data_IF_112679265172
#
_entry.id   IF_112679265172
#
_cell.length_a   1.000
_cell.length_b   1.000
_cell.length_c   1.000
_cell.angle_alpha   90.00
_cell.angle_beta   90.00
_cell.angle_gamma   90.00
#
_symmetry.space_group_name_H-M   'P 1'
#
loop_
_entity.id
_entity.type
_entity.pdbx_description
1 polymer ?
#
# COMPACT_ATOMS: atom_id res chain seq x y z
N UNK A 1 19.97 -31.92 -41.31
CA UNK A 1 19.73 -31.77 -42.44
C UNK A 1 18.21 -30.63 -42.28
N UNK A 2 17.99 -29.66 -42.71
CA UNK A 2 16.98 -28.89 -42.84
C UNK A 2 15.94 -29.59 -44.65
N UNK A 3 14.49 -29.72 -44.09
CA UNK A 3 13.92 -30.11 -45.07
C UNK A 3 13.89 -29.70 -46.33
N UNK A 4 13.93 -30.20 -47.81
CA UNK A 4 14.23 -29.38 -48.76
C UNK A 4 12.86 -28.98 -49.05
N UNK A 5 11.95 -28.57 -48.84
CA UNK A 5 11.14 -27.97 -48.95
C UNK A 5 10.89 -26.38 -48.72
N UNK A 6 11.74 -26.00 -47.29
CA UNK A 6 11.45 -24.64 -46.75
C UNK A 6 12.61 -23.61 -48.05
N UNK A 7 12.26 -22.54 -47.72
CA UNK A 7 12.86 -21.51 -48.59
C UNK A 7 14.59 -21.55 -48.19
N UNK A 8 14.42 -21.48 -46.65
CA UNK A 8 15.72 -21.14 -45.93
C UNK A 8 16.77 -22.66 -45.97
N UNK A 9 16.06 -23.72 -46.58
CA UNK A 9 17.15 -24.81 -46.82
C UNK A 9 18.19 -24.87 -48.27
N UNK A 10 17.74 -23.64 -49.03
CA UNK A 10 18.83 -22.79 -50.08
C UNK A 10 18.98 -21.69 -49.77
N UNK A 11 19.02 -20.84 -48.50
CA UNK A 11 19.55 -19.66 -48.23
C UNK A 11 20.58 -20.40 -47.32
N UNK A 12 22.02 -19.60 -47.04
CA UNK A 12 23.09 -19.51 -46.55
C UNK A 12 22.47 -18.83 -45.18
N UNK A 13 22.05 -17.86 -45.40
CA UNK A 13 21.27 -17.11 -44.15
C UNK A 13 19.98 -16.59 -43.67
N UNK A 14 19.70 -17.33 -42.49
CA UNK A 14 18.29 -17.16 -42.06
C UNK A 14 18.25 -15.85 -41.00
N UNK A 15 17.23 -15.43 -41.16
CA UNK A 15 16.62 -13.98 -40.46
C UNK A 15 15.97 -14.40 -39.10
N UNK A 16 16.39 -14.09 -38.14
CA UNK A 16 15.81 -14.41 -36.92
C UNK A 16 15.63 -13.34 -36.15
N UNK A 17 14.39 -13.28 -35.62
CA UNK A 17 13.79 -11.84 -34.77
C UNK A 17 14.45 -11.34 -33.59
N UNK A 18 15.70 -12.32 -33.10
CA UNK A 18 16.16 -11.82 -31.70
C UNK A 18 17.22 -11.30 -31.85
N UNK A 19 18.15 -10.39 -30.62
CA UNK A 19 19.25 -9.71 -30.47
C UNK A 19 20.52 -10.95 -30.77
N UNK A 20 21.29 -10.51 -31.51
CA UNK A 20 22.58 -11.57 -31.98
C UNK A 20 22.86 -11.71 -30.28
N UNK A 21 23.21 -11.07 -29.84
CA UNK A 21 23.57 -11.54 -28.00
C UNK A 21 22.69 -12.79 -27.56
N UNK A 22 21.35 -12.54 -27.83
CA UNK A 22 20.41 -13.87 -27.37
C UNK A 22 21.06 -14.86 -28.33
N UNK A 23 21.01 -15.07 -29.42
CA UNK A 23 21.01 -16.28 -30.30
C UNK A 23 22.71 -16.44 -30.32
N UNK A 24 23.54 -15.96 -29.60
CA UNK A 24 25.25 -16.39 -29.57
C UNK A 24 24.49 -17.16 -28.33
N UNK A 25 24.15 -16.93 -27.56
CA UNK A 25 23.85 -17.71 -26.16
C UNK A 25 23.64 -18.60 -26.37
N UNK A 26 22.14 -19.15 -27.02
CA UNK A 26 21.52 -19.74 -27.47
C UNK A 26 22.38 -21.19 -28.51
N UNK A 27 23.13 -20.50 -29.04
CA UNK A 27 24.49 -21.21 -29.78
C UNK A 27 25.15 -21.82 -28.89
N UNK A 28 25.83 -20.58 -27.88
CA UNK A 28 26.70 -21.45 -27.17
C UNK A 28 25.67 -22.81 -26.17
N UNK A 29 24.98 -22.51 -25.80
CA UNK A 29 23.93 -23.66 -25.36
C UNK A 29 23.78 -24.95 -26.36
N UNK A 30 23.57 -24.69 -27.72
CA UNK A 30 23.69 -26.23 -28.35
C UNK A 30 25.00 -26.75 -28.36
N UNK A 31 26.09 -25.90 -28.14
CA UNK A 31 27.17 -26.80 -28.06
C UNK A 31 28.15 -27.48 -27.46
N UNK A 32 27.18 -26.24 -26.04
CA UNK A 32 27.99 -26.81 -24.60
C UNK A 32 27.05 -27.61 -23.66
N UNK A 33 25.96 -27.17 -23.61
CA UNK A 33 24.72 -27.62 -22.99
C UNK A 33 24.66 -26.71 -21.41
N UNK A 34 25.12 -25.61 -21.72
CA UNK A 34 25.73 -24.45 -20.67
C UNK A 34 25.50 -23.19 -21.14
N UNK A 35 25.57 -22.35 -20.20
CA UNK A 35 24.90 -20.92 -20.27
C UNK A 35 25.87 -20.03 -19.22
N UNK A 36 27.03 -19.57 -19.99
CA UNK A 36 27.88 -18.98 -18.87
C UNK A 36 27.20 -17.46 -18.29
N UNK A 37 26.46 -17.18 -19.20
CA UNK A 37 26.27 -15.53 -19.02
C UNK A 37 24.76 -15.67 -17.78
N UNK A 38 24.75 -16.75 -17.39
CA UNK A 38 23.46 -17.60 -16.66
C UNK A 38 23.83 -17.92 -14.91
N UNK A 39 25.11 -18.09 -15.09
CA UNK A 39 25.59 -18.85 -13.80
C UNK A 39 25.66 -17.89 -12.90
N UNK A 40 26.41 -16.58 -12.73
CA UNK A 40 26.21 -15.15 -11.76
C UNK A 40 25.22 -13.92 -11.70
N UNK A 41 24.34 -14.26 -10.99
CA UNK A 41 23.89 -12.64 -10.66
C UNK A 41 24.78 -12.18 -9.67
N UNK A 42 25.52 -11.34 -10.36
CA UNK A 42 26.39 -10.17 -10.04
C UNK A 42 25.43 -9.34 -8.78
N UNK A 43 25.92 -8.96 -7.88
CA UNK A 43 25.47 -8.24 -7.39
C UNK A 43 25.66 -6.48 -7.83
N UNK A 44 24.40 -6.46 -9.32
CA UNK A 44 24.94 -4.93 -9.78
C UNK A 44 24.14 -4.25 -9.75
N UNK A 45 24.28 -2.62 -9.55
CA UNK A 45 23.12 -1.19 -9.61
C UNK A 45 21.79 -2.30 -10.34
N UNK A 46 20.94 -1.67 -9.73
CA UNK A 46 19.29 -2.46 -10.19
C UNK A 46 19.24 -1.86 -11.43
N UNK A 47 19.69 -0.74 -12.08
CA UNK A 47 19.72 -0.68 -13.39
C UNK A 47 20.19 -1.35 -14.37
N UNK A 48 21.29 -2.58 -14.31
CA UNK A 48 21.68 -2.91 -14.55
C UNK A 48 21.39 -4.18 -14.11
N UNK A 49 20.59 -4.87 -13.11
CA UNK A 49 20.06 -6.07 -13.10
C UNK A 49 18.50 -6.33 -13.87
N UNK A 50 18.00 -4.61 -14.03
CA UNK A 50 16.81 -5.31 -14.99
C UNK A 50 17.55 -5.49 -16.55
N UNK A 51 18.64 -4.93 -16.97
CA UNK A 51 19.24 -4.92 -18.20
C UNK A 51 19.50 -6.38 -18.35
N UNK A 52 20.34 -7.26 -17.76
CA UNK A 52 20.26 -8.67 -17.02
C UNK A 52 19.43 -8.87 -17.33
N UNK A 53 17.94 -8.82 -16.56
CA UNK A 53 16.58 -9.72 -16.50
C UNK A 53 15.98 -9.76 -17.91
N UNK A 54 16.00 -8.55 -18.80
CA UNK A 54 15.51 -8.66 -20.20
C UNK A 54 16.14 -9.87 -20.66
N UNK A 55 17.52 -9.66 -20.55
CA UNK A 55 18.05 -10.73 -21.34
C UNK A 55 17.86 -12.09 -20.79
N UNK A 56 17.82 -12.54 -19.95
CA UNK A 56 17.18 -13.92 -19.27
C UNK A 56 15.70 -13.85 -20.06
N UNK A 57 15.38 -13.21 -19.97
CA UNK A 57 13.60 -13.68 -20.31
C UNK A 57 13.36 -13.25 -22.19
N UNK A 58 14.29 -12.67 -22.59
CA UNK A 58 14.83 -12.74 -23.91
C UNK A 58 14.85 -14.06 -24.71
N UNK A 59 16.34 -14.93 -23.41
CA UNK A 59 16.67 -16.07 -23.77
C UNK A 59 15.73 -17.13 -23.68
N UNK A 60 14.59 -16.84 -22.42
CA UNK A 60 13.52 -17.98 -22.43
C UNK A 60 12.65 -17.91 -23.55
N UNK A 61 12.31 -16.61 -24.32
CA UNK A 61 11.59 -16.59 -25.97
C UNK A 61 12.34 -17.30 -26.36
N UNK A 62 13.82 -17.57 -26.71
CA UNK A 62 14.66 -17.99 -27.61
C UNK A 62 14.13 -19.39 -27.78
N UNK A 63 14.27 -19.83 -26.22
CA UNK A 63 14.78 -21.38 -25.87
C UNK A 63 12.76 -22.09 -26.22
N UNK A 64 11.76 -20.95 -26.04
CA UNK A 64 10.12 -21.70 -26.46
C UNK A 64 10.45 -21.46 -28.13
N UNK A 65 11.09 -20.89 -29.06
CA UNK A 65 10.79 -20.87 -30.20
C UNK A 65 11.34 -21.61 -31.00
N UNK A 66 12.98 -21.97 -30.58
CA UNK A 66 13.55 -22.74 -30.60
C UNK A 66 13.10 -24.36 -30.21
N UNK A 67 12.17 -24.58 -29.87
CA UNK A 67 12.10 -25.80 -28.62
C UNK A 67 13.16 -26.57 -28.30
N UNK A 68 13.79 -25.89 -26.82
CA UNK A 68 15.10 -25.93 -26.34
C UNK A 68 14.59 -26.04 -25.02
N UNK A 69 13.89 -27.28 -24.55
CA UNK A 69 13.10 -27.16 -23.07
C UNK A 69 14.61 -27.09 -21.94
N UNK A 70 15.57 -27.68 -22.24
CA UNK A 70 17.06 -27.75 -21.21
C UNK A 70 17.38 -25.95 -20.96
N UNK A 71 17.39 -25.23 -22.27
CA UNK A 71 18.00 -23.83 -21.51
C UNK A 71 16.17 -23.54 -21.41
N UNK A 72 14.98 -23.45 -21.78
CA UNK A 72 14.08 -22.88 -20.58
C UNK A 72 13.91 -23.43 -19.65
N UNK A 73 14.44 -24.23 -19.29
CA UNK A 73 14.49 -25.07 -17.60
C UNK A 73 15.42 -23.77 -16.93
N UNK A 74 16.86 -23.83 -17.49
CA UNK A 74 17.74 -23.08 -17.26
C UNK A 74 17.33 -21.89 -16.82
N UNK A 75 17.03 -21.35 -17.90
CA UNK A 75 16.77 -19.60 -17.70
C UNK A 75 15.39 -19.19 -16.49
N UNK A 76 14.54 -19.80 -16.65
CA UNK A 76 13.21 -20.36 -15.63
C UNK A 76 13.92 -20.62 -13.58
N UNK A 77 15.12 -21.61 -14.26
CA UNK A 77 15.79 -21.12 -12.58
C UNK A 77 16.85 -20.03 -12.29
N UNK A 78 17.15 -19.87 -13.31
CA UNK A 78 18.17 -18.25 -13.04
C UNK A 78 17.20 -17.41 -12.87
N UNK A 79 16.23 -16.59 -13.30
CA UNK A 79 15.02 -16.25 -13.07
C UNK A 79 14.36 -16.24 -11.20
N UNK A 80 14.06 -17.60 -10.96
CA UNK A 80 14.16 -17.83 -10.01
C UNK A 80 14.97 -17.73 -8.73
N UNK A 81 16.46 -17.64 -8.77
CA UNK A 81 17.31 -17.14 -8.05
C UNK A 81 17.44 -16.01 -7.90
N UNK A 82 17.31 -15.11 -9.43
CA UNK A 82 17.05 -13.97 -9.17
C UNK A 82 16.15 -13.41 -8.19
N UNK A 83 15.09 -13.86 -8.64
CA UNK A 83 13.67 -13.37 -7.07
C UNK A 83 14.36 -13.56 -6.39
N UNK A 84 14.59 -14.75 -5.82
CA UNK A 84 15.10 -15.00 -4.65
C UNK A 84 16.73 -14.25 -3.81
N UNK A 85 17.09 -13.51 -4.69
CA UNK A 85 18.50 -12.86 -4.34
C UNK A 85 17.64 -11.00 -4.34
N UNK A 86 16.97 -10.58 -4.82
CA UNK A 86 16.38 -9.72 -4.49
C UNK A 86 14.55 -9.58 -5.16
N UNK A 87 13.77 -9.94 -4.24
CA UNK A 87 12.38 -9.36 -4.48
C UNK A 87 11.69 -8.60 -4.92
N UNK A 88 12.21 -7.24 -4.96
CA UNK A 88 12.02 -6.13 -5.48
C UNK A 88 11.96 -6.33 -7.25
N UNK A 89 12.77 -7.00 -7.82
CA UNK A 89 12.70 -7.48 -9.28
C UNK A 89 11.41 -7.93 -9.64
N UNK A 90 10.56 -8.90 -9.06
CA UNK A 90 9.30 -8.81 -9.21
C UNK A 90 8.44 -8.05 -10.21
N UNK A 91 8.24 -7.26 -9.64
CA UNK A 91 7.62 -5.86 -10.47
C UNK A 91 7.61 -5.93 -11.81
N UNK A 92 9.34 -5.89 -11.88
CA UNK A 92 9.94 -5.64 -13.63
C UNK A 92 10.02 -7.30 -14.31
N UNK A 93 9.80 -8.11 -13.61
CA UNK A 93 9.19 -9.57 -14.08
C UNK A 93 8.13 -9.32 -14.52
N UNK A 94 6.79 -9.38 -13.93
CA UNK A 94 5.73 -9.28 -14.38
C UNK A 94 5.10 -7.84 -15.04
N UNK A 95 5.77 -6.60 -15.10
CA UNK A 95 5.63 -6.59 -16.17
C UNK A 95 6.24 -7.03 -17.54
N UNK A 96 7.27 -7.04 -17.72
CA UNK A 96 8.39 -7.88 -19.03
C UNK A 96 7.28 -8.74 -19.37
N UNK A 97 6.53 -9.61 -18.28
CA UNK A 97 6.03 -11.16 -18.67
C UNK A 97 4.84 -10.94 -19.84
N UNK A 98 4.31 -9.21 -19.27
CA UNK A 98 2.48 -9.18 -19.81
C UNK A 98 3.16 -8.53 -21.34
N UNK A 99 4.55 -8.40 -21.60
CA UNK A 99 4.48 -7.58 -23.21
C UNK A 99 5.11 -9.26 -23.81
N UNK A 100 5.02 -10.31 -23.49
CA UNK A 100 5.39 -11.50 -24.28
C UNK A 100 4.52 -12.49 -23.91
N UNK A 101 3.99 -13.32 -25.06
CA UNK A 101 3.52 -14.19 -25.51
C UNK A 101 3.16 -15.61 -24.58
N UNK A 102 4.40 -16.03 -24.09
CA UNK A 102 4.88 -17.12 -23.89
C UNK A 102 4.96 -17.51 -21.66
N UNK A 103 4.56 -16.76 -21.34
CA UNK A 103 5.42 -16.35 -19.76
C UNK A 103 4.36 -16.57 -18.52
N UNK A 104 3.08 -17.59 -18.51
CA UNK A 104 2.59 -17.56 -17.77
C UNK A 104 3.34 -18.13 -16.44
N UNK A 105 4.30 -18.90 -16.59
CA UNK A 105 4.81 -19.60 -15.11
C UNK A 105 5.60 -18.47 -14.55
N UNK A 106 6.24 -17.61 -15.43
CA UNK A 106 7.04 -16.43 -15.15
C UNK A 106 6.44 -15.34 -14.77
N UNK A 107 5.42 -14.99 -14.79
CA UNK A 107 4.25 -14.22 -14.38
C UNK A 107 3.50 -15.05 -13.07
N UNK A 108 3.50 -15.90 -13.10
CA UNK A 108 2.86 -16.56 -11.63
C UNK A 108 4.16 -16.78 -10.34
N UNK A 109 5.38 -17.25 -11.19
CA UNK A 109 6.82 -16.80 -9.84
C UNK A 109 6.39 -15.89 -9.32
N UNK A 110 6.63 -14.48 -10.50
CA UNK A 110 6.69 -12.76 -10.38
C UNK A 110 5.32 -12.76 -9.09
N UNK A 111 4.29 -13.12 -9.07
CA UNK A 111 2.95 -12.77 -8.62
C UNK A 111 3.25 -13.41 -7.21
N UNK A 112 3.69 -14.59 -7.16
CA UNK A 112 3.96 -15.60 -5.84
C UNK A 112 5.31 -14.48 -4.74
N UNK A 113 6.09 -14.14 -5.56
CA UNK A 113 7.08 -13.66 -4.80
C UNK A 113 6.63 -12.53 -4.10
N UNK A 114 5.85 -11.27 -4.88
CA UNK A 114 5.42 -10.06 -4.90
C UNK A 114 4.65 -10.57 -3.60
N UNK A 115 3.46 -11.61 -3.39
CA UNK A 115 2.74 -12.34 -2.60
C UNK A 115 3.52 -12.50 -1.36
N UNK A 116 4.86 -13.15 -1.31
CA UNK A 116 5.28 -13.21 0.21
C UNK A 116 6.12 -12.48 0.52
N UNK A 117 6.66 -11.50 -0.03
CA UNK A 117 8.03 -10.00 0.69
C UNK A 117 7.14 -8.75 0.07
N UNK A 118 6.01 -8.60 -0.29
CA UNK A 118 5.04 -7.34 -0.58
C UNK A 118 5.80 -5.68 0.06
N UNK A 119 5.91 -6.22 1.46
CA UNK A 119 6.95 -5.16 2.28
C UNK A 119 7.87 -4.74 1.52
N UNK A 120 8.90 -5.62 1.44
CA UNK A 120 10.32 -5.32 1.01
C UNK A 120 10.09 -4.88 -0.46
N UNK A 121 9.18 -5.46 -1.47
CA UNK A 121 9.09 -5.05 -2.34
C UNK A 121 8.44 -3.51 -2.27
N UNK A 122 7.58 -3.23 -1.59
CA UNK A 122 6.94 -2.03 -1.44
C UNK A 122 8.17 -0.71 -0.89
N UNK A 123 9.64 -0.94 -0.22
CA UNK A 123 10.27 0.30 0.23
C UNK A 123 11.40 0.25 -0.11
N UNK A 124 11.46 -0.39 -1.36
CA UNK A 124 12.82 -0.35 -2.35
C UNK A 124 12.01 0.25 -3.79
N UNK A 125 11.06 1.19 -3.75
CA UNK A 125 10.39 1.31 -5.24
C UNK A 125 10.56 2.04 -6.52
N UNK A 126 11.55 3.58 -5.62
CA UNK A 126 12.07 4.44 -6.10
C UNK A 126 12.12 4.30 -7.70
N UNK A 127 13.34 2.85 -8.10
CA UNK A 127 13.59 2.54 -9.49
C UNK A 127 12.46 2.00 -10.51
N UNK A 128 12.11 0.84 -9.28
CA UNK A 128 11.16 0.05 -10.09
C UNK A 128 9.43 0.66 -10.69
N UNK A 129 9.15 1.52 -10.05
CA UNK A 129 7.57 2.25 -10.61
C UNK A 129 8.04 3.17 -11.73
N UNK A 130 10.00 3.30 -11.95
CA UNK A 130 9.82 3.81 -13.91
C UNK A 130 9.54 3.21 -14.82
N UNK A 131 9.57 1.87 -14.65
CA UNK A 131 9.59 0.78 -15.72
C UNK A 131 8.22 0.02 -15.78
N UNK A 132 7.73 0.19 -14.66
CA UNK A 132 6.02 -0.55 -14.27
C UNK A 132 4.93 0.44 -15.20
N UNK A 133 4.02 -0.22 -15.64
CA UNK A 133 2.78 -0.09 -16.65
C UNK A 133 1.49 0.38 -15.40
N UNK A 134 0.69 1.09 -15.56
CA UNK A 134 -0.67 1.18 -15.25
C UNK A 134 -1.18 -0.19 -15.24
N UNK A 135 -0.79 -0.75 -16.08
CA UNK A 135 -1.77 -2.24 -16.38
C UNK A 135 -1.00 -3.64 -14.96
N UNK A 136 0.00 -3.13 -14.75
CA UNK A 136 0.41 -4.02 -14.27
C UNK A 136 0.11 -3.49 -12.76
N UNK A 137 0.10 -2.31 -12.04
CA UNK A 137 -0.29 -1.84 -10.84
C UNK A 137 -1.97 -2.31 -10.49
N UNK A 138 -2.59 -2.77 -12.09
CA UNK A 138 -4.11 -2.84 -11.87
C UNK A 138 -4.16 -4.30 -11.70
N UNK A 139 -3.33 -5.03 -12.19
CA UNK A 139 -3.31 -6.29 -11.90
C UNK A 139 -3.03 -7.04 -10.53
N UNK A 140 -1.93 -6.58 -10.20
CA UNK A 140 -1.92 -6.50 -8.70
C UNK A 140 -2.70 -6.00 -7.77
N UNK A 141 -3.65 -4.73 -8.00
CA UNK A 141 -4.96 -4.67 -7.04
C UNK A 141 -6.07 -5.24 -7.32
N UNK A 142 -5.85 -6.08 -8.50
CA UNK A 142 -6.97 -7.32 -8.62
C UNK A 142 -6.65 -8.37 -8.22
N UNK A 143 -5.59 -8.67 -7.63
CA UNK A 143 -5.19 -10.18 -7.14
C UNK A 143 -5.35 -9.90 -5.36
N UNK A 144 -6.39 -10.93 -5.38
CA UNK A 144 -7.05 -10.84 -3.81
C UNK A 144 -6.18 -11.27 -2.76
N UNK A 145 -4.97 -12.45 -3.46
CA UNK A 145 -3.88 -12.68 -2.34
C UNK A 145 -3.01 -11.56 -1.70
N UNK A 146 -2.46 -10.62 -2.77
CA UNK A 146 -1.95 -9.73 -2.41
C UNK A 146 -2.74 -8.69 -2.22
N UNK A 147 -4.12 -8.13 -2.36
CA UNK A 147 -4.16 -7.71 -1.40
C UNK A 147 -4.65 -7.73 -0.31
N UNK A 148 -5.31 -9.09 0.04
CA UNK A 148 -5.66 -9.22 1.52
C UNK A 148 -4.45 -9.38 2.24
N UNK A 149 -3.18 -9.16 1.96
CA UNK A 149 -1.77 -9.22 2.57
C UNK A 149 -1.18 -7.18 3.15
N UNK A 150 -1.72 -6.33 2.46
CA UNK A 150 -1.70 -4.98 2.11
C UNK A 150 -2.98 -4.31 2.85
N UNK A 151 -2.53 -3.27 4.22
CA UNK A 151 -3.52 -2.53 4.55
C UNK A 151 -4.02 -1.20 3.74
N UNK A 152 -4.67 -0.76 3.70
CA UNK A 152 -5.35 0.42 2.56
C UNK A 152 -4.47 1.62 2.54
N UNK A 153 -3.77 1.97 3.19
CA UNK A 153 -2.39 2.78 3.68
C UNK A 153 -1.58 2.28 2.87
N UNK A 154 -1.10 0.91 2.97
CA UNK A 154 -0.03 0.40 2.02
C UNK A 154 -0.17 0.45 0.35
N UNK A 155 -1.44 -0.35 0.47
CA UNK A 155 -1.98 0.32 -0.96
C UNK A 155 -2.10 1.40 -1.57
N UNK A 156 -2.06 2.60 -0.54
CA UNK A 156 -2.27 3.86 -1.25
C UNK A 156 -1.28 4.53 -1.44
N UNK A 157 -0.02 4.28 -0.61
CA UNK A 157 1.92 3.98 -0.78
C UNK A 157 2.18 3.33 -2.16
N UNK A 158 1.53 2.35 -2.89
CA UNK A 158 2.05 1.42 -3.38
C UNK A 158 1.36 2.66 -4.68
N UNK A 159 0.26 3.19 -5.22
CA UNK A 159 -0.09 3.60 -6.40
C UNK A 159 0.31 5.42 -6.18
N UNK A 160 0.43 5.61 -5.12
CA UNK A 160 1.21 7.16 -4.89
C UNK A 160 2.77 6.75 -5.46
N UNK A 161 3.43 5.80 -4.83
CA UNK A 161 4.80 5.85 -5.47
C UNK A 161 5.10 5.28 -6.79
N UNK A 162 4.02 4.81 -7.15
CA UNK A 162 4.16 4.78 -8.78
C UNK A 162 3.95 5.52 -9.55
N UNK A 163 2.80 6.62 -9.23
CA UNK A 163 2.48 7.86 -9.63
C UNK A 163 3.96 8.79 -9.64
N UNK A 164 4.50 8.98 -8.19
CA UNK A 164 5.18 9.90 -8.77
C UNK A 164 6.45 9.99 -9.29
N UNK A 165 6.47 8.70 -9.67
CA UNK A 165 7.79 8.08 -10.59
C UNK A 165 7.25 8.46 -11.97
N UNK A 166 6.45 8.70 -12.07
CA UNK A 166 6.11 8.95 -13.58
C UNK A 166 6.56 10.08 -14.16
N UNK A 167 5.89 11.27 -13.21
CA UNK A 167 5.91 12.33 -12.86
C UNK A 167 4.63 13.18 -14.37
N UNK A 168 3.45 12.46 -14.46
CA UNK A 168 3.04 12.41 -16.13
C UNK A 168 1.24 13.36 -15.63
N UNK A 169 1.09 14.08 -16.22
CA UNK A 169 -0.38 14.32 -15.40
C UNK A 169 -1.72 13.23 -16.20
N UNK A 170 -0.63 12.22 -17.02
CA UNK A 170 -1.53 11.31 -17.57
C UNK A 170 -2.01 9.97 -16.43
N UNK A 171 -0.30 9.84 -15.79
CA UNK A 171 -0.15 8.32 -14.24
C UNK A 171 -0.93 9.60 -13.25
N UNK A 172 -0.79 10.80 -13.12
CA UNK A 172 -1.70 11.14 -11.97
C UNK A 172 -3.26 10.69 -12.22
N UNK A 173 -3.39 11.05 -13.12
CA UNK A 173 -4.96 11.02 -13.33
C UNK A 173 -5.59 9.49 -13.13
N UNK A 174 -4.70 8.76 -13.93
CA UNK A 174 -4.65 6.71 -13.34
C UNK A 174 -4.34 7.10 -12.34
N UNK A 175 -3.90 7.34 -11.22
CA UNK A 175 -3.40 7.17 -10.03
C UNK A 175 -4.94 7.25 -8.91
N UNK A 176 -5.55 8.54 -9.32
CA UNK A 176 -6.91 8.94 -8.61
C UNK A 176 -8.05 8.59 -8.93
N UNK A 177 -7.94 7.27 -10.36
CA UNK A 177 -9.11 6.60 -10.64
C UNK A 177 -8.97 5.21 -10.06
N UNK A 178 -7.49 4.72 -9.65
CA UNK A 178 -7.26 3.51 -8.69
C UNK A 178 -7.49 4.08 -7.18
N UNK A 179 -7.34 4.87 -6.99
CA UNK A 179 -7.40 5.01 -5.57
C UNK A 179 -8.75 5.42 -5.02
N UNK A 180 -9.94 5.79 -5.61
CA UNK A 180 -11.22 5.78 -5.91
C UNK A 180 -11.48 4.16 -5.88
N UNK A 181 -11.02 3.39 -6.73
CA UNK A 181 -11.77 2.01 -7.03
C UNK A 181 -11.19 1.14 -6.01
N UNK A 182 -9.71 1.32 -5.15
CA UNK A 182 -9.17 0.23 -4.48
C UNK A 182 -9.01 0.39 -3.52
N UNK A 183 -8.83 1.44 -2.88
CA UNK A 183 -8.08 2.25 -1.66
C UNK A 183 -9.74 2.81 -0.44
N UNK A 184 -10.20 2.32 0.20
CA UNK A 184 -11.11 2.58 1.34
C UNK A 184 -10.13 3.28 2.18
N UNK A 185 -10.78 4.69 1.87
CA UNK A 185 -9.94 5.75 2.81
C UNK A 185 -10.28 5.48 4.24
N UNK A 186 -11.56 5.08 4.38
CA UNK A 186 -12.12 5.27 6.00
C UNK A 186 -11.34 3.94 6.73
N UNK A 187 -10.82 3.51 5.68
CA UNK A 187 -9.83 1.52 6.77
C UNK A 187 -8.38 2.35 7.02
N UNK A 188 -8.11 3.51 6.23
CA UNK A 188 -6.86 4.52 7.20
C UNK A 188 -6.99 4.98 7.78
N UNK A 189 -5.61 5.07 8.65
CA UNK A 189 -5.59 5.59 10.09
C UNK A 189 -5.46 6.90 9.99
N UNK A 190 -6.15 8.24 11.40
CA UNK A 190 -6.29 9.39 11.21
C UNK A 190 -5.23 10.44 10.52
N UNK A 191 -4.13 9.50 11.47
CA UNK A 191 -2.64 10.11 11.74
C UNK A 191 -2.02 10.17 10.29
N UNK A 192 -2.55 8.89 9.29
CA UNK A 192 -1.80 8.37 8.07
C UNK A 192 -2.51 9.53 7.01
N UNK A 193 -3.80 9.89 7.36
CA UNK A 193 -4.47 10.39 6.65
C UNK A 193 -3.82 11.66 6.32
N UNK A 194 -3.49 12.72 7.46
CA UNK A 194 -2.97 13.63 7.03
C UNK A 194 -1.65 13.71 6.68
N UNK A 195 -0.93 12.62 7.29
CA UNK A 195 0.60 13.10 7.01
C UNK A 195 1.13 12.34 5.36
N UNK A 196 0.25 11.54 4.64
CA UNK A 196 0.69 10.50 3.88
C UNK A 196 -0.42 11.39 2.38
N UNK A 197 -2.17 10.54 2.72
CA UNK A 197 -2.97 11.07 1.75
C UNK A 197 -3.23 12.61 1.57
N UNK A 198 -3.27 13.45 2.65
CA UNK A 198 -3.28 14.71 2.04
C UNK A 198 -1.93 15.15 1.49
N UNK A 199 -0.75 15.06 1.66
CA UNK A 199 0.60 15.74 1.58
C UNK A 199 0.61 15.04 -0.22
N UNK A 200 -0.08 13.81 -0.70
CA UNK A 200 0.14 13.51 -2.17
C UNK A 200 -0.51 14.41 -2.97
N UNK A 201 -1.88 15.23 -2.63
CA UNK A 201 -2.48 15.72 -4.03
C UNK A 201 -3.42 14.56 -4.65
N UNK A 202 -3.39 13.33 -4.24
CA UNK A 202 -4.60 12.28 -5.28
C UNK A 202 -5.52 12.75 -4.56
N UNK A 203 -5.79 12.84 -3.57
CA UNK A 203 -7.51 13.14 -3.04
C UNK A 203 -7.56 14.21 -2.78
N UNK A 204 -8.81 14.66 -2.90
CA UNK A 204 -9.74 15.91 -2.82
C UNK A 204 -9.59 16.63 -1.29
N UNK A 205 -9.70 17.46 -0.55
CA UNK A 205 -10.05 18.05 0.55
C UNK A 205 -11.40 17.66 1.14
N UNK A 206 -12.77 17.95 0.42
CA UNK A 206 -14.13 17.00 0.09
C UNK A 206 -13.44 15.57 1.05
N UNK A 207 -13.35 15.04 -0.35
CA UNK A 207 -13.01 13.50 0.37
C UNK A 207 -12.68 13.16 1.64
N UNK A 208 -11.30 13.85 2.00
CA UNK A 208 -10.80 13.52 3.02
C UNK A 208 -11.54 14.18 4.39
N UNK A 209 -11.93 15.14 4.06
CA UNK A 209 -13.44 15.89 5.37
C UNK A 209 -14.47 14.23 5.31
N UNK A 210 -14.95 14.20 4.65
CA UNK A 210 -15.78 13.10 4.12
C UNK A 210 -15.60 11.99 4.72
N UNK A 211 -14.16 11.34 4.85
CA UNK A 211 -13.64 10.17 5.60
C UNK A 211 -13.54 10.32 6.37
N UNK A 212 -13.05 11.92 7.90
CA UNK A 212 -12.89 11.71 8.65
C UNK A 212 -14.26 12.15 9.97
N UNK A 213 -15.16 12.49 8.59
CA UNK A 213 -16.72 12.32 9.37
C UNK A 213 -16.93 10.99 9.33
N UNK A 214 -17.06 10.07 8.19
CA UNK A 214 -17.06 8.75 8.79
C UNK A 214 -16.82 7.87 9.33
N UNK A 215 -15.07 8.45 9.77
CA UNK A 215 -14.56 7.56 10.52
C UNK A 215 -14.97 8.09 12.07
N UNK A 216 -15.71 8.92 12.48
CA UNK A 216 -15.76 9.98 13.77
C UNK A 216 -17.41 9.19 13.86
N UNK A 217 -18.27 9.17 12.62
CA UNK A 217 -19.17 7.95 13.36
C UNK A 217 -19.34 6.48 13.32
N UNK A 218 -18.01 6.20 12.64
CA UNK A 218 -18.09 4.58 13.42
C UNK A 218 -17.31 4.35 14.32
N UNK A 219 -16.80 5.12 15.16
CA UNK A 219 -16.12 4.99 16.66
C UNK A 219 -16.88 5.62 17.49
N UNK A 220 -18.27 6.61 17.30
CA UNK A 220 -19.27 6.69 18.16
C UNK A 220 -19.92 5.34 18.28
N UNK A 221 -20.39 5.11 16.85
CA UNK A 221 -20.93 3.57 17.00
C UNK A 221 -20.50 2.57 17.95
N UNK A 222 -19.17 2.51 17.87
CA UNK A 222 -18.07 1.62 18.62
C UNK A 222 -18.79 1.82 20.08
N UNK A 223 -18.13 2.95 20.52
CA UNK A 223 -18.52 3.42 21.99
C UNK A 223 -19.53 3.23 22.43
N UNK A 224 -20.98 3.15 21.47
CA UNK A 224 -22.27 3.17 22.18
C UNK A 224 -22.21 1.68 22.40
N UNK A 225 -22.03 0.51 21.46
CA UNK A 225 -22.15 -0.87 21.66
C UNK A 225 -21.31 -0.76 22.85
N UNK A 226 -19.98 -0.38 23.37
CA UNK A 226 -18.76 -0.68 24.45
C UNK A 226 -19.72 -0.37 25.61
N UNK A 227 -20.59 0.53 25.73
CA UNK A 227 -21.00 1.40 26.97
C UNK A 227 -22.30 0.79 27.14
N UNK A 228 -23.17 -0.28 26.67
CA UNK A 228 -24.23 -1.16 26.97
C UNK A 228 -23.94 -2.16 27.90
N UNK A 229 -22.89 -2.57 28.04
CA UNK A 229 -22.50 -3.78 29.46
C UNK A 229 -21.87 -3.27 30.59
N UNK A 230 -22.25 -1.71 31.05
CA UNK A 230 -21.92 -1.37 31.88
C UNK A 230 -23.15 -0.07 33.04
N UNK A 231 -24.09 -0.48 32.92
CA UNK A 231 -25.51 0.18 33.66
C UNK A 231 -24.95 1.19 34.76
N UNK A 232 -23.38 1.41 35.11
CA UNK A 232 -23.00 1.96 36.14
C UNK A 232 -22.55 3.96 36.10
N UNK A 233 -22.75 4.35 35.11
CA UNK A 233 -22.22 5.58 35.34
C UNK A 233 -23.43 6.19 34.92
N UNK A 234 -24.15 6.42 35.98
CA UNK A 234 -25.75 8.00 36.58
C UNK A 234 -24.17 9.10 36.54
N UNK A 235 -24.59 9.64 35.16
CA UNK A 235 -24.25 11.25 35.26
C UNK A 235 -25.54 11.93 36.48
N UNK A 236 -25.23 11.96 37.46
CA UNK A 236 -25.48 12.99 38.78
C UNK A 236 -25.07 14.19 38.29
N UNK A 237 -26.04 15.34 37.24
CA UNK A 237 -25.62 16.59 37.33
C UNK A 237 -26.38 17.68 38.55
N UNK A 238 -25.26 17.48 39.78
CA UNK A 238 -25.92 18.48 40.86
C UNK A 238 -25.63 20.10 39.88
N UNK A 239 -27.11 20.60 40.09
CA UNK A 239 -27.45 22.53 39.61
C UNK A 239 -26.85 22.59 40.76
N UNK A 240 -25.33 23.33 40.54
CA UNK A 240 -24.91 24.17 41.43
C UNK A 240 -25.44 25.49 41.57
N UNK A 241 -25.85 25.75 42.89
CA UNK A 241 -26.59 27.19 43.12
C UNK A 241 -26.14 28.51 42.35
N UNK A 242 -24.90 28.38 41.71
CA UNK A 242 -24.30 29.39 41.27
C UNK A 242 -24.35 30.01 39.79
N UNK A 243 -25.53 29.24 39.23
CA UNK A 243 -26.24 29.82 38.30
C UNK A 243 -27.74 29.66 38.55
N UNK A 244 -28.15 31.03 38.07
CA UNK A 244 -29.64 30.66 37.89
C UNK A 244 -29.93 31.30 36.56
N UNK A 245 -30.44 30.29 35.78
CA UNK A 245 -30.40 30.97 33.94
C UNK A 245 -31.99 31.61 33.71
N UNK A 246 -32.07 32.72 33.71
CA UNK A 246 -32.87 33.80 33.35
C UNK A 246 -33.36 33.82 32.25
N UNK A 247 -33.84 32.87 31.34
CA UNK A 247 -34.57 32.52 30.45
C UNK A 247 -35.58 31.17 30.02
N UNK A 248 -36.47 31.71 31.19
CA UNK A 248 -37.75 30.43 30.29
C UNK A 248 -38.05 30.72 28.67
N UNK A 249 -38.00 29.43 28.54
CA UNK A 249 -38.33 29.32 26.92
C UNK A 249 -37.08 28.67 25.90
N UNK A 250 -36.22 28.36 26.21
CA UNK A 250 -35.14 27.31 25.43
C UNK A 250 -35.27 25.72 25.52
N UNK A 251 -36.60 25.57 25.34
CA UNK A 251 -36.18 23.97 24.66
C UNK A 251 -35.89 23.58 23.43
N UNK A 252 -34.41 23.55 23.71
CA UNK A 252 -33.61 22.60 22.51
C UNK A 252 -33.73 21.01 22.87
N UNK A 253 -34.70 20.72 21.51
CA UNK A 253 -35.01 19.31 21.47
C UNK A 253 -33.99 18.21 21.11
N UNK A 254 -32.91 18.60 20.86
CA UNK A 254 -31.69 18.15 20.21
C UNK A 254 -30.43 17.95 21.14
N UNK A 255 -30.47 16.51 21.43
CA UNK A 255 -29.30 16.20 22.57
C UNK A 255 -29.47 16.18 24.25
N UNK A 256 -29.81 15.10 24.57
CA UNK A 256 -29.35 15.54 26.45
C UNK A 256 -28.04 15.79 27.07
N UNK A 257 -27.43 16.88 25.91
CA UNK A 257 -25.85 17.50 26.39
C UNK A 257 -26.35 19.02 26.35
N UNK A 258 -26.24 19.85 26.96
CA UNK A 258 -26.42 21.22 27.47
C UNK A 258 -25.35 21.93 26.20
N UNK A 259 -25.35 22.63 25.40
CA UNK A 259 -24.68 23.49 24.26
C UNK A 259 -23.48 23.66 25.68
N UNK A 260 -22.36 23.56 25.23
CA UNK A 260 -21.29 24.57 26.22
C UNK A 260 -20.93 25.70 25.66
N UNK A 261 -22.32 27.00 26.40
CA UNK A 261 -21.37 28.07 25.35
C UNK A 261 -20.33 28.77 26.32
N UNK A 262 -18.84 29.68 25.00
CA UNK A 262 -17.79 29.99 25.38
C UNK A 262 -17.77 30.28 27.20
N UNK A 263 -17.01 30.24 27.67
CA UNK A 263 -16.46 30.52 29.26
C UNK A 263 -15.66 30.06 29.72
N UNK A 264 -14.95 30.25 30.89
CA UNK A 264 -14.40 29.52 32.09
C UNK A 264 -14.55 28.58 32.21
N UNK A 265 -14.80 27.30 32.10
CA UNK A 265 -15.56 25.97 32.73
C UNK A 265 -14.12 25.34 33.64
N UNK A 266 -14.55 25.18 35.03
CA UNK A 266 -14.25 23.77 35.30
C UNK A 266 -15.30 22.99 36.05
N UNK A 267 -14.22 21.79 35.57
CA UNK A 267 -15.01 20.54 36.22
C UNK A 267 -14.19 19.73 37.33
N UNK A 268 -15.20 18.81 38.03
CA UNK A 268 -14.93 18.96 38.76
C UNK A 268 -15.50 17.56 38.78
N UNK A 269 -14.31 16.16 38.60
CA UNK A 269 -14.66 14.47 38.46
C UNK A 269 -14.80 13.80 40.04
N UNK A 270 -15.81 13.37 40.54
CA UNK A 270 -16.03 12.73 41.50
C UNK A 270 -15.91 11.39 41.27
N UNK A 271 -14.59 11.00 41.24
CA UNK A 271 -14.99 9.46 41.59
C UNK A 271 -14.87 8.75 42.79
N UNK A 272 -16.10 8.11 42.86
CA UNK A 272 -16.77 7.49 44.01
C UNK A 272 -16.01 6.16 43.80
N UNK A 273 -15.39 6.27 44.86
CA UNK A 273 -14.57 4.75 45.40
C UNK A 273 -15.52 3.67 46.02
N UNK A 274 -16.67 3.40 45.29
CA UNK A 274 -17.37 2.28 45.81
C UNK A 274 -17.47 1.11 45.41
N UNK A 275 -16.96 0.20 45.94
CA UNK A 275 -16.85 -1.53 45.63
C UNK A 275 -16.46 -2.10 44.85
N UNK A 276 -15.30 -1.97 44.83
CA UNK A 276 -14.68 -3.43 44.04
C UNK A 276 -12.82 -3.19 44.99
N UNK A 277 -13.16 -3.64 45.83
CA UNK A 277 -11.66 -4.01 46.71
C UNK A 277 -10.72 -5.11 46.35
N UNK A 278 -11.46 -6.10 45.55
CA UNK A 278 -10.63 -7.67 45.46
C UNK A 278 -10.42 -7.74 44.08
N UNK A 279 -10.29 -7.20 43.20
CA UNK A 279 -9.95 -7.50 41.63
C UNK A 279 -8.85 -6.67 40.51
N UNK A 280 -8.86 -5.27 41.21
CA UNK A 280 -8.53 -4.57 40.00
C UNK A 280 -7.04 -3.78 40.42
N UNK A 281 -6.24 -3.87 41.18
CA UNK A 281 -5.29 -3.04 41.75
C UNK A 281 -3.87 -2.97 40.57
N UNK A 282 -3.93 -3.85 39.83
CA UNK A 282 -3.21 -3.87 38.55
C UNK A 282 -2.68 -3.54 37.14
N UNK A 283 -4.41 -3.36 36.82
CA UNK A 283 -4.89 -3.24 35.17
C UNK A 283 -6.22 -1.88 34.87
N UNK A 284 -6.09 -1.48 36.04
CA UNK A 284 -6.89 0.16 35.85
C UNK A 284 -6.33 1.26 35.88
N UNK A 285 -4.55 1.65 36.70
CA UNK A 285 -4.11 2.44 36.62
C UNK A 285 -4.04 2.70 35.34
N UNK A 286 -2.90 1.85 34.29
CA UNK A 286 -2.71 2.17 32.99
C UNK A 286 -3.44 2.43 31.91
N UNK A 287 -4.58 1.88 31.77
CA UNK A 287 -5.23 2.28 30.81
C UNK A 287 -6.48 4.03 31.28
N UNK A 288 -6.26 4.49 32.30
CA UNK A 288 -6.68 5.84 32.49
C UNK A 288 -5.98 6.91 32.14
N UNK A 289 -4.93 6.19 32.87
CA UNK A 289 -3.69 7.27 32.27
C UNK A 289 -3.08 6.99 31.16
N UNK A 290 -3.51 6.59 30.49
CA UNK A 290 -3.11 6.60 28.53
C UNK A 290 -4.41 6.99 28.23
N UNK A 291 -5.59 6.95 28.57
CA UNK A 291 -6.90 7.98 27.80
C UNK A 291 -6.63 9.22 28.28
N UNK A 292 -6.31 9.66 29.50
CA UNK A 292 -6.13 10.92 29.86
C UNK A 292 -5.03 11.72 29.17
N UNK A 293 -3.82 10.76 28.99
CA UNK A 293 -3.09 11.26 28.03
C UNK A 293 -3.08 11.13 26.36
N UNK A 294 -3.89 10.98 25.86
CA UNK A 294 -4.65 10.31 24.73
C UNK A 294 -5.32 11.79 24.37
N UNK A 295 -6.42 12.35 25.26
CA UNK A 295 -7.05 12.98 25.41
C UNK A 295 -6.63 14.52 25.30
N UNK A 296 -5.21 14.82 26.37
CA UNK A 296 -4.73 15.44 26.57
C UNK A 296 -3.77 15.89 25.25
N UNK A 297 -3.35 14.96 24.62
CA UNK A 297 -2.92 14.96 22.78
C UNK A 297 -3.57 15.43 22.21
N UNK A 298 -4.73 14.64 22.04
CA UNK A 298 -6.07 15.58 20.65
C UNK A 298 -6.13 17.08 21.45
N UNK A 299 -6.29 18.01 22.78
CA UNK A 299 -6.34 18.69 23.21
C UNK A 299 -5.76 19.56 22.39
N UNK A 300 -4.28 19.25 22.92
CA UNK A 300 -2.89 20.21 22.76
C UNK A 300 -2.62 20.25 21.25
N UNK A 301 -2.78 19.03 20.41
CA UNK A 301 -2.43 19.39 18.78
C UNK A 301 -3.90 19.98 18.53
N UNK A 302 -5.30 20.23 18.89
CA UNK A 302 -6.10 20.90 18.13
C UNK A 302 -6.52 22.63 18.51
N UNK A 303 -4.98 22.73 19.55
CA UNK A 303 -5.05 23.90 19.97
C UNK A 303 -3.64 24.78 19.43
N UNK A 304 -2.68 23.77 19.06
CA UNK A 304 -1.63 24.21 18.09
C UNK A 304 -2.41 24.36 17.17
N UNK A 305 -3.18 23.98 16.33
CA UNK A 305 -3.31 24.25 15.15
C UNK A 305 -4.51 25.46 14.67
N UNK A 306 -4.83 26.28 16.02
CA UNK A 306 -5.38 27.25 16.18
C UNK A 306 -4.28 28.44 16.13
N UNK A 307 -3.57 28.12 16.56
CA UNK A 307 -2.43 28.83 16.87
C UNK A 307 -0.91 29.43 15.44
N UNK A 308 -1.42 29.11 14.25
CA UNK A 308 -0.78 29.15 13.17
C UNK A 308 -1.53 29.90 11.75
N UNK A 309 -2.59 30.69 12.63
CA UNK A 309 -3.13 32.28 11.90
C UNK A 309 -1.59 33.50 11.71
N UNK A 310 -1.44 32.96 10.58
CA UNK A 310 -0.74 34.29 9.37
C UNK A 310 -1.01 35.66 10.28
N UNK A 311 0.29 36.03 10.83
CA UNK A 311 0.90 37.43 10.21
C UNK A 311 1.69 37.23 9.22
N UNK A 312 1.35 37.59 7.95
CA UNK A 312 2.19 38.16 6.96
C UNK A 312 1.79 39.42 6.74
N UNK A 313 3.04 40.82 6.90
CA UNK A 313 2.47 42.15 6.90
C UNK A 313 1.86 42.21 5.85
#
# INVERSE_FOLDING_TARGET
MFFSGYKEAQSNTVEIGFPGAILETTVEYLHTNKVAKLDTPKIDPLELAVSQFQTVLSLTDAAAYFDLPGLHQLTLKSIQRYLDSRPQLAFVILQASQEKSNSAEIEKMAIAKIQANIKECLNTTVIMFKVVDSSVVKKILHDNGIMSSLTAAQVFQLIQAWSDNRASSEATSAAKELIAKHVRLADIPPSQLSMIVESSGLVTKEQITATYKMQAIKMEEQLLHGFTGSSLLQWKGSKSKIFTLESEGYKSDCTDRMPIKAGKHQWTIDVKKDIYTHLAQHCYTHRIKRHIAATNLLWKGCLELRGRGLFIQ
#
